data_IF_636741400001
#
_entry.id   IF_636741400001
#
_cell.length_a   1.000
_cell.length_b   1.000
_cell.length_c   1.000
_cell.angle_alpha   90.00
_cell.angle_beta   90.00
_cell.angle_gamma   90.00
#
_symmetry.space_group_name_H-M   'P 1'
#
loop_
_entity.id
_entity.type
_entity.pdbx_description
1 polymer ?
#
# COMPACT_ATOMS: atom_id res chain seq x y z
N UNK A 1 3.78 -6.70 8.49
CA UNK A 1 1.95 -7.06 8.97
C UNK A 1 1.58 -6.89 7.19
N UNK A 2 0.61 -8.04 6.88
CA UNK A 2 0.40 -8.00 5.27
C UNK A 2 -0.62 -6.74 4.97
N UNK A 3 -0.01 -6.54 3.72
CA UNK A 3 -0.94 -5.11 2.37
C UNK A 3 -2.25 -5.75 2.61
N UNK A 4 -3.51 -5.10 2.31
CA UNK A 4 -4.75 -5.63 2.20
C UNK A 4 -4.68 -6.42 0.77
N UNK A 5 -3.79 -6.13 -0.40
CA UNK A 5 -3.54 -6.73 -1.58
C UNK A 5 -3.05 -7.95 -1.24
N UNK A 6 -2.03 -8.48 -0.12
CA UNK A 6 -1.43 -9.24 -0.23
C UNK A 6 -2.37 -10.35 0.49
N UNK A 7 -3.32 -10.21 1.44
CA UNK A 7 -3.98 -10.79 2.26
C UNK A 7 -5.24 -11.29 1.68
N UNK A 8 -5.70 -10.51 0.39
CA UNK A 8 -6.57 -11.05 -0.61
C UNK A 8 -5.73 -12.14 -1.77
N UNK A 9 -4.93 -11.38 -2.19
CA UNK A 9 -3.86 -12.47 -3.00
C UNK A 9 -3.98 -13.35 -2.96
N UNK A 10 -3.33 -13.57 -1.23
CA UNK A 10 -3.02 -14.73 -0.46
C UNK A 10 -3.94 -15.66 -0.15
N UNK A 11 -5.30 -15.12 0.13
CA UNK A 11 -6.58 -16.16 0.73
C UNK A 11 -7.30 -16.68 -0.66
N UNK A 12 -7.19 -16.32 -1.72
CA UNK A 12 -7.78 -16.41 -3.06
C UNK A 12 -6.76 -17.59 -3.51
N UNK A 13 -5.61 -17.41 -3.62
CA UNK A 13 -4.79 -18.50 -3.63
C UNK A 13 -5.30 -19.69 -2.58
N UNK A 14 -5.13 -19.79 -1.60
CA UNK A 14 -5.53 -20.66 -0.31
C UNK A 14 -7.02 -21.25 -0.69
N UNK A 15 -7.94 -20.34 -1.22
CA UNK A 15 -9.53 -20.92 -1.65
C UNK A 15 -8.99 -21.78 -2.69
N UNK A 16 -8.53 -21.55 -3.86
CA UNK A 16 -7.69 -21.99 -5.49
C UNK A 16 -7.29 -23.22 -4.59
N UNK A 17 -6.28 -23.16 -3.60
CA UNK A 17 -5.71 -24.61 -3.56
C UNK A 17 -6.41 -25.21 -2.75
N UNK A 18 -7.76 -25.29 -2.08
CA UNK A 18 -8.78 -25.73 -1.82
C UNK A 18 -10.02 -26.10 -2.49
N UNK A 19 -9.17 -26.58 -3.71
CA UNK A 19 -10.41 -26.25 -5.01
C UNK A 19 -11.90 -25.74 -5.05
N UNK A 20 -11.79 -24.73 -4.35
CA UNK A 20 -12.72 -24.01 -4.66
C UNK A 20 -12.68 -22.77 -5.42
N UNK A 21 -13.87 -22.10 -6.04
CA UNK A 21 -13.74 -21.37 -7.03
C UNK A 21 -14.21 -19.84 -6.31
N UNK A 22 -13.63 -18.74 -6.61
CA UNK A 22 -12.95 -17.63 -6.16
C UNK A 22 -13.97 -16.48 -7.09
N UNK A 23 -14.85 -15.51 -6.33
CA UNK A 23 -15.56 -14.51 -6.81
C UNK A 23 -14.66 -12.99 -6.61
N UNK A 24 -14.03 -12.64 -7.34
CA UNK A 24 -13.30 -11.66 -7.77
C UNK A 24 -13.48 -10.14 -8.31
N UNK A 25 -13.35 -9.37 -7.29
CA UNK A 25 -14.36 -8.21 -7.11
C UNK A 25 -12.93 -7.04 -7.39
N UNK A 26 -12.95 -6.26 -8.63
CA UNK A 26 -12.42 -5.32 -8.84
C UNK A 26 -12.75 -3.90 -8.93
N UNK A 27 -12.46 -2.41 -8.05
CA UNK A 27 -12.91 -1.23 -8.27
C UNK A 27 -12.38 -0.85 -9.26
N UNK A 28 -13.22 -0.59 -10.80
CA UNK A 28 -12.16 0.02 -12.00
C UNK A 28 -12.46 1.41 -12.18
N UNK A 29 -13.83 2.45 -11.22
CA UNK A 29 -13.46 3.89 -11.58
C UNK A 29 -15.05 3.60 -10.37
N UNK A 30 -14.73 5.38 -9.85
CA UNK A 30 -15.36 5.57 -8.30
C UNK A 30 -15.74 7.46 -9.10
N UNK A 31 -17.16 7.76 -8.93
CA UNK A 31 -17.61 8.92 -9.12
C UNK A 31 -18.09 9.65 -7.47
N UNK A 32 -17.68 10.85 -7.24
CA UNK A 32 -18.15 11.37 -5.79
C UNK A 32 -17.14 10.64 -4.38
N UNK A 33 -17.43 10.89 -3.39
CA UNK A 33 -17.10 10.53 -1.96
C UNK A 33 -17.05 8.59 -2.22
N UNK A 34 -16.20 8.36 -2.40
CA UNK A 34 -15.91 6.57 -2.41
C UNK A 34 -15.12 6.13 -1.51
N UNK A 35 -15.55 6.12 -0.48
CA UNK A 35 -14.60 5.17 0.69
C UNK A 35 -13.10 3.80 0.48
N UNK A 36 -13.54 3.69 -1.09
CA UNK A 36 -12.24 2.69 -1.83
C UNK A 36 -11.41 3.13 -2.62
N UNK A 37 -10.91 3.44 -2.93
CA UNK A 37 -10.14 3.68 -4.22
C UNK A 37 -9.86 2.95 -5.36
N UNK A 38 -10.23 3.53 -6.50
CA UNK A 38 -9.91 2.54 -7.63
C UNK A 38 -8.54 1.81 -7.48
N UNK A 39 -8.81 0.16 -8.19
CA UNK A 39 -8.11 -0.90 -7.44
C UNK A 39 -7.77 -1.62 -6.30
N UNK A 40 -9.16 -1.01 -5.63
CA UNK A 40 -9.06 -1.97 -3.92
C UNK A 40 -10.19 -3.31 -5.02
N UNK A 41 -9.82 -4.48 -3.73
CA UNK A 41 -10.09 -5.65 -4.34
C UNK A 41 -11.47 -6.29 -2.80
N UNK A 42 -12.18 -7.00 -3.52
CA UNK A 42 -12.60 -8.13 -2.33
C UNK A 42 -12.96 -9.58 -3.05
N UNK A 43 -12.33 -10.58 -2.14
CA UNK A 43 -12.35 -11.46 -2.97
C UNK A 43 -13.34 -12.63 -1.59
N UNK A 44 -14.37 -13.77 -2.50
CA UNK A 44 -15.38 -14.09 -1.91
C UNK A 44 -15.89 -15.43 -2.60
N UNK A 45 -15.57 -16.23 -1.56
CA UNK A 45 -15.96 -17.73 -2.01
C UNK A 45 -17.64 -17.83 -2.46
N UNK A 46 -17.97 -19.02 -3.30
CA UNK A 46 -19.38 -19.60 -3.21
C UNK A 46 -20.25 -19.52 -2.24
N UNK A 47 -19.89 -19.91 -0.99
CA UNK A 47 -20.46 -20.22 -0.01
C UNK A 47 -20.77 -18.85 1.25
N UNK A 48 -20.06 -17.69 0.65
CA UNK A 48 -19.84 -16.43 1.03
C UNK A 48 -18.66 -16.06 2.46
N UNK A 49 -17.36 -16.72 2.17
CA UNK A 49 -16.67 -16.81 3.09
C UNK A 49 -15.89 -15.64 2.13
N UNK A 50 -15.55 -14.25 2.66
CA UNK A 50 -15.12 -13.02 1.95
C UNK A 50 -13.85 -12.19 3.29
N UNK A 51 -12.87 -11.78 2.13
CA UNK A 51 -11.60 -11.17 2.62
C UNK A 51 -11.45 -9.74 1.46
N UNK A 52 -11.34 -8.37 2.14
CA UNK A 52 -11.47 -7.26 1.77
C UNK A 52 -12.73 -6.58 1.52
N UNK A 53 -12.23 -5.16 1.04
CA UNK A 53 -13.72 -4.28 0.58
C UNK A 53 -13.69 -3.14 -0.57
N UNK A 54 -14.92 -3.17 -0.96
CA UNK A 54 -15.08 -2.21 -2.33
C UNK A 54 -16.01 -1.43 -1.98
N UNK A 55 -16.69 -1.01 -0.93
CA UNK A 55 -17.41 0.29 -0.43
C UNK A 55 -17.33 0.60 1.47
N UNK A 56 -16.93 -0.66 2.01
CA UNK A 56 -17.24 -0.48 3.61
C UNK A 56 -18.14 -1.12 4.08
N UNK A 57 -18.80 -1.59 3.65
CA UNK A 57 -19.87 -2.81 3.87
C UNK A 57 -21.46 -2.82 3.31
N UNK A 58 -22.12 -1.80 2.90
CA UNK A 58 -23.41 -1.47 2.01
C UNK A 58 -23.13 -1.97 0.31
N UNK A 59 -21.98 -2.26 -0.70
CA UNK A 59 -22.10 -3.29 -1.89
C UNK A 59 -21.97 -4.58 -1.22
N UNK A 60 -20.95 -5.03 -0.12
CA UNK A 60 -20.71 -5.97 0.02
C UNK A 60 -22.19 -6.80 0.95
N UNK A 61 -22.86 -6.10 1.06
CA UNK A 61 -24.35 -7.26 1.72
C UNK A 61 -24.94 -7.33 0.68
N UNK A 62 -25.25 -6.28 -0.25
CA UNK A 62 -25.90 -6.38 -1.69
C UNK A 62 -25.41 -7.26 -2.40
N UNK A 63 -23.96 -7.75 -2.36
CA UNK A 63 -22.95 -9.13 -2.82
C UNK A 63 -23.32 -10.19 -2.58
N UNK A 64 -23.04 -10.80 -1.29
CA UNK A 64 -23.50 -11.66 -0.40
C UNK A 64 -24.93 -11.67 -1.13
N UNK A 65 -25.78 -11.11 -0.57
CA UNK A 65 -27.40 -11.37 -0.72
C UNK A 65 -27.52 -11.71 -2.38
N UNK A 66 -26.92 -11.07 -3.86
CA UNK A 66 -26.91 -11.58 -4.87
C UNK A 66 -26.55 -13.18 -4.76
N UNK A 67 -25.15 -13.52 -4.34
CA UNK A 67 -24.27 -14.67 -4.40
C UNK A 67 -25.43 -15.94 -3.86
N UNK A 68 -26.13 -15.60 -2.37
CA UNK A 68 -26.99 -16.14 -1.85
C UNK A 68 -28.62 -17.00 -2.66
N UNK A 69 -28.68 -15.86 -3.38
CA UNK A 69 -29.74 -16.09 -4.23
C UNK A 69 -29.57 -16.65 -5.98
N UNK A 70 -28.29 -16.95 -6.19
CA UNK A 70 -27.84 -17.13 -7.32
C UNK A 70 -27.82 -16.39 -8.37
N UNK A 71 -27.98 -15.12 -8.39
CA UNK A 71 -28.48 -14.08 -9.26
C UNK A 71 -26.94 -14.51 -9.91
N UNK A 72 -25.84 -13.80 -8.90
CA UNK A 72 -24.49 -13.74 -9.67
C UNK A 72 -24.11 -14.53 -10.54
N UNK A 73 -24.60 -16.00 -10.11
CA UNK A 73 -23.96 -16.87 -11.18
C UNK A 73 -25.06 -17.12 -12.71
N UNK A 74 -26.10 -16.32 -12.91
CA UNK A 74 -27.19 -16.61 -13.70
C UNK A 74 -26.16 -15.55 -14.57
N UNK A 75 -25.68 -14.51 -13.89
CA UNK A 75 -25.62 -12.96 -14.43
C UNK A 75 -24.21 -13.59 -15.42
N UNK A 76 -23.59 -14.18 -14.38
CA UNK A 76 -22.10 -14.39 -15.33
C UNK A 76 -22.33 -15.43 -16.66
N UNK A 77 -23.39 -16.30 -16.43
CA UNK A 77 -24.07 -17.43 -17.15
C UNK A 77 -24.30 -16.73 -18.68
N UNK A 78 -25.32 -15.58 -18.18
CA UNK A 78 -25.95 -14.49 -19.21
C UNK A 78 -24.63 -13.76 -20.11
N UNK A 79 -24.17 -13.08 -19.32
CA UNK A 79 -22.71 -12.25 -19.67
C UNK A 79 -21.45 -13.75 -20.64
N UNK A 80 -21.88 -14.77 -20.91
CA UNK A 80 -21.40 -15.51 -21.38
C UNK A 80 -19.96 -16.08 -21.08
N UNK A 81 -20.04 -16.10 -19.35
CA UNK A 81 -19.08 -16.67 -18.76
C UNK A 81 -17.75 -16.03 -18.91
N UNK A 82 -18.15 -14.77 -18.72
CA UNK A 82 -17.02 -13.80 -18.72
C UNK A 82 -16.92 -12.81 -17.32
N UNK A 83 -15.58 -12.02 -17.40
CA UNK A 83 -16.08 -11.03 -16.29
C UNK A 83 -16.83 -9.89 -16.85
N UNK A 84 -17.67 -9.28 -16.21
CA UNK A 84 -18.48 -8.35 -16.57
C UNK A 84 -18.47 -7.67 -15.08
N UNK A 85 -18.68 -6.35 -15.51
CA UNK A 85 -19.09 -4.68 -14.86
C UNK A 85 -20.45 -4.37 -14.39
N UNK A 86 -20.50 -4.92 -12.41
CA UNK A 86 -21.25 -4.10 -12.33
C UNK A 86 -21.03 -2.73 -11.77
N UNK A 87 -22.42 -1.92 -12.05
CA UNK A 87 -22.36 -0.06 -11.81
C UNK A 87 -23.28 -0.48 -10.79
N UNK A 88 -23.23 -0.07 -9.15
CA UNK A 88 -23.52 0.56 -8.04
C UNK A 88 -23.77 2.23 -8.28
N UNK A 89 -25.03 2.48 -7.89
CA UNK A 89 -24.74 3.87 -7.27
C UNK A 89 -25.44 4.60 -8.21
N UNK A 90 -25.82 4.35 -9.38
CA UNK A 90 -26.04 4.58 -10.66
C UNK A 90 -27.50 5.25 -10.72
N UNK A 91 -28.27 5.14 -9.91
CA UNK A 91 -30.20 5.31 -9.97
C UNK A 91 -30.45 6.20 -8.62
N UNK A 92 -31.03 6.97 -8.19
CA UNK A 92 -31.11 7.55 -6.45
C UNK A 92 -32.02 6.52 -5.71
N UNK A 93 -32.87 5.89 -6.70
CA UNK A 93 -33.25 4.62 -5.67
C UNK A 93 -32.20 3.72 -5.44
N UNK A 94 -31.59 3.32 -5.95
CA UNK A 94 -30.53 2.17 -5.96
C UNK A 94 -29.28 2.44 -4.79
N UNK A 95 -28.99 4.60 -4.81
CA UNK A 95 -28.34 4.73 -3.55
C UNK A 95 -29.00 4.75 -2.49
N UNK A 96 -30.53 5.20 -2.79
CA UNK A 96 -30.86 5.04 -1.35
C UNK A 96 -31.28 3.66 -0.90
N UNK A 97 -31.26 2.48 -1.26
CA UNK A 97 -31.48 1.25 -0.85
C UNK A 97 -30.20 0.70 -0.61
N UNK A 98 -28.71 1.33 -0.99
CA UNK A 98 -27.22 0.42 -1.17
C UNK A 98 -27.12 1.70 0.33
N UNK A 99 -27.45 2.53 0.75
CA UNK A 99 -27.57 3.45 1.77
C UNK A 99 -26.00 4.44 1.75
N UNK A 100 -25.74 4.50 0.05
CA UNK A 100 -24.59 5.22 -0.15
C UNK A 100 -25.00 6.73 0.14
N UNK A 101 -24.51 7.50 1.04
CA UNK A 101 -24.76 8.70 1.52
C UNK A 101 -23.94 9.97 1.07
N UNK A 102 -22.98 9.48 0.49
CA UNK A 102 -22.28 10.38 -0.51
C UNK A 102 -22.46 10.77 -1.78
N UNK A 103 -23.36 9.82 -2.54
CA UNK A 103 -23.92 10.04 -3.93
C UNK A 103 -22.75 9.39 -4.76
N UNK A 104 -21.76 8.44 -4.46
CA UNK A 104 -20.94 7.96 -5.14
C UNK A 104 -21.41 6.66 -5.74
N UNK A 105 -20.45 6.38 -6.96
CA UNK A 105 -21.05 5.47 -8.07
C UNK A 105 -19.22 5.13 -8.19
N UNK A 106 -20.09 3.26 -8.19
CA UNK A 106 -18.74 2.39 -8.45
C UNK A 106 -18.71 1.95 -9.69
N UNK A 107 -18.32 1.50 -10.24
CA UNK A 107 -18.00 0.34 -11.08
C UNK A 107 -16.94 -0.33 -10.74
N UNK A 108 -17.35 -1.74 -10.79
CA UNK A 108 -17.00 -2.94 -10.37
C UNK A 108 -16.91 -4.09 -11.46
N UNK A 109 -15.46 -4.30 -11.82
CA UNK A 109 -15.50 -5.76 -12.31
C UNK A 109 -15.64 -6.91 -11.42
N UNK A 110 -16.51 -7.71 -11.67
CA UNK A 110 -16.81 -9.36 -11.12
C UNK A 110 -15.85 -10.28 -12.05
N UNK A 111 -15.45 -11.56 -11.34
CA UNK A 111 -14.57 -12.39 -12.39
C UNK A 111 -14.86 -13.66 -11.27
N UNK A 112 -15.59 -14.72 -11.95
CA UNK A 112 -15.18 -16.08 -10.75
C UNK A 112 -13.97 -16.70 -11.81
N UNK A 113 -13.23 -17.03 -10.61
CA UNK A 113 -11.91 -17.14 -10.85
C UNK A 113 -11.81 -18.84 -10.32
N UNK A 114 -12.08 -19.68 -11.57
CA UNK A 114 -11.73 -21.57 -11.33
C UNK A 114 -10.46 -21.88 -10.62
N UNK A 115 -10.57 -22.85 -9.79
CA UNK A 115 -9.31 -23.66 -9.25
C UNK A 115 -8.84 -24.37 -10.03
N UNK A 116 -8.22 -23.96 -11.53
CA UNK A 116 -7.42 -24.56 -12.43
C UNK A 116 -5.80 -23.77 -11.98
N UNK A 117 -4.99 -25.37 -12.32
CA UNK A 117 -3.59 -25.31 -12.13
C UNK A 117 -2.97 -23.39 -12.73
N UNK A 118 -3.24 -22.83 -13.63
CA UNK A 118 -3.14 -21.94 -14.45
C UNK A 118 -3.27 -20.96 -13.23
N UNK A 119 -4.51 -20.88 -12.59
CA UNK A 119 -4.72 -19.84 -11.56
C UNK A 119 -4.39 -19.62 -10.57
N UNK A 120 -4.20 -20.98 -10.20
CA UNK A 120 -3.23 -21.46 -9.28
C UNK A 120 -1.91 -20.76 -9.16
N UNK A 121 -1.33 -20.95 -9.91
CA UNK A 121 -0.15 -20.57 -10.57
C UNK A 121 0.13 -19.15 -11.09
N UNK A 122 -0.54 -18.39 -11.50
CA UNK A 122 -1.08 -16.76 -11.66
C UNK A 122 -1.00 -16.27 -10.09
N UNK A 123 -1.79 -16.36 -9.50
CA UNK A 123 -1.79 -15.90 -7.63
C UNK A 123 -0.81 -16.33 -7.05
N UNK A 124 -0.31 -17.75 -7.13
CA UNK A 124 1.06 -17.71 -6.14
C UNK A 124 2.18 -16.83 -6.67
N UNK A 125 1.98 -16.40 -8.42
CA UNK A 125 3.37 -15.26 -8.83
C UNK A 125 3.10 -13.85 -8.26
N UNK A 126 1.28 -13.66 -8.44
CA UNK A 126 1.28 -12.81 -7.59
C UNK A 126 1.65 -12.22 -6.27
N UNK A 127 1.86 -12.84 -5.54
CA UNK A 127 1.78 -13.05 -3.95
C UNK A 127 3.33 -13.00 -3.41
N UNK A 128 4.17 -14.31 -4.75
CA UNK A 128 5.69 -14.02 -5.04
C UNK A 128 6.47 -12.42 -4.91
N UNK A 129 5.67 -11.88 -5.90
CA UNK A 129 5.79 -10.69 -6.10
C UNK A 129 6.29 -9.77 -5.04
N UNK A 130 4.81 -9.46 -4.53
CA UNK A 130 4.52 -8.65 -3.51
C UNK A 130 4.91 -9.08 -2.38
N UNK A 131 5.13 -10.32 -1.99
CA UNK A 131 6.28 -10.60 -0.74
C UNK A 131 7.66 -9.71 -1.31
N UNK A 132 8.36 -10.58 -2.31
CA UNK A 132 9.54 -9.65 -2.58
C UNK A 132 9.68 -8.52 -3.31
N UNK A 133 8.78 -7.59 -2.47
CA UNK A 133 8.71 -6.07 -2.41
C UNK A 133 9.26 -5.65 -3.90
N UNK A 134 8.67 -6.60 -4.70
CA UNK A 134 8.08 -5.86 -6.60
C UNK A 134 6.84 -5.81 -7.01
N UNK A 135 6.70 -4.48 -7.70
CA UNK A 135 5.70 -4.63 -8.29
C UNK A 135 4.98 -5.17 -9.36
N UNK A 136 3.73 -5.93 -9.64
CA UNK A 136 3.36 -6.86 -10.84
C UNK A 136 2.20 -6.42 -11.25
N UNK A 137 1.53 -6.64 -12.37
CA UNK A 137 0.49 -6.15 -12.96
C UNK A 137 0.06 -7.79 -13.32
N UNK A 138 -1.78 -7.17 -12.75
CA UNK A 138 -2.80 -8.37 -13.20
C UNK A 138 -3.42 -7.89 -15.15
N UNK A 139 -3.00 -8.52 -15.85
CA UNK A 139 -3.55 -8.34 -17.17
C UNK A 139 -5.15 -9.67 -17.17
N UNK A 140 -6.44 -8.86 -17.11
CA UNK A 140 -6.93 -9.42 -17.24
C UNK A 140 -7.81 -9.44 -19.16
N UNK A 141 -8.18 -10.09 -19.98
CA UNK A 141 -8.95 -10.26 -20.47
C UNK A 141 -10.56 -10.01 -20.56
N UNK A 142 -11.31 -9.19 -20.66
CA UNK A 142 -12.49 -8.79 -20.66
C UNK A 142 -13.77 -9.58 -21.75
N UNK A 143 -13.56 -10.02 -22.66
CA UNK A 143 -13.68 -10.97 -23.79
C UNK A 143 -14.07 -12.28 -23.26
N UNK A 144 -12.35 -12.83 -22.77
CA UNK A 144 -12.51 -14.37 -22.40
C UNK A 144 -11.91 -14.76 -21.61
N UNK A 145 -12.22 -14.08 -20.65
CA UNK A 145 -11.67 -14.48 -19.04
C UNK A 145 -10.22 -14.58 -18.55
N UNK A 146 -9.55 -14.29 -19.68
CA UNK A 146 -7.87 -14.82 -19.68
C UNK A 146 -6.93 -14.55 -18.78
N UNK A 147 -6.25 -14.71 -17.64
CA UNK A 147 -6.18 -13.60 -17.03
C UNK A 147 -4.28 -13.91 -17.43
N UNK A 148 -2.99 -13.16 -17.29
CA UNK A 148 -1.65 -13.10 -17.16
C UNK A 148 -1.42 -12.63 -16.45
N UNK A 149 0.21 -12.13 -16.49
CA UNK A 149 1.00 -11.29 -15.68
C UNK A 149 2.05 -10.38 -16.28
N UNK A 150 1.88 -8.90 -15.70
CA UNK A 150 3.57 -8.78 -16.65
C UNK A 150 3.93 -8.18 -15.10
N UNK A 151 5.42 -7.91 -15.14
CA UNK A 151 6.93 -7.31 -14.25
C UNK A 151 6.65 -6.03 -14.36
N UNK A 152 5.82 -5.60 -15.17
CA UNK A 152 5.92 -3.72 -15.22
C UNK A 152 4.49 -2.93 -14.54
N UNK A 153 4.55 -2.43 -13.69
CA UNK A 153 3.53 -1.68 -12.60
C UNK A 153 3.32 -0.46 -13.79
N UNK A 154 1.91 0.22 -13.86
CA UNK A 154 2.00 1.21 -14.06
C UNK A 154 1.63 2.69 -13.39
N UNK A 155 1.30 3.71 -13.14
CA UNK A 155 1.33 4.78 -12.32
C UNK A 155 0.11 4.83 -12.18
N UNK A 156 -1.25 4.26 -13.09
CA UNK A 156 -2.51 3.87 -12.10
C UNK A 156 -2.87 2.63 -12.07
N UNK A 157 -3.36 2.75 -10.98
CA UNK A 157 -4.11 1.45 -10.05
C UNK A 157 -4.89 0.16 -10.97
N UNK A 158 -5.64 1.00 -12.18
CA UNK A 158 -6.06 -0.06 -13.13
C UNK A 158 -6.36 1.45 -14.51
N UNK A 159 -5.91 0.34 -15.61
CA UNK A 159 -5.88 0.74 -16.95
C UNK A 159 -7.16 0.02 -17.71
N UNK A 160 -7.93 0.31 -18.53
CA UNK A 160 -8.32 -0.30 -19.68
C UNK A 160 -8.13 0.62 -20.70
N UNK A 161 -7.74 -0.70 -21.83
CA UNK A 161 -7.35 -0.69 -23.10
C UNK A 161 -7.67 -1.33 -23.95
N UNK A 162 -9.05 -0.97 -24.37
CA UNK A 162 -9.62 -1.87 -25.66
C UNK A 162 -10.38 -3.14 -24.72
N UNK A 163 -10.14 -3.96 -24.57
CA UNK A 163 -10.77 -5.22 -23.88
C UNK A 163 -9.40 -5.86 -22.68
N UNK A 164 -8.48 -5.27 -22.66
CA UNK A 164 -7.79 -5.71 -21.94
C UNK A 164 -7.62 -4.71 -20.55
N UNK A 165 -7.56 -5.09 -19.17
CA UNK A 165 -7.68 -4.32 -18.20
C UNK A 165 -6.33 -5.15 -17.15
N UNK A 166 -5.54 -3.61 -17.08
CA UNK A 166 -4.31 -3.86 -16.39
C UNK A 166 -4.46 -3.26 -15.12
N UNK A 167 -4.34 -4.16 -14.01
CA UNK A 167 -4.84 -3.77 -12.65
C UNK A 167 -2.98 -4.18 -11.86
N UNK A 168 -2.66 -2.65 -11.47
CA UNK A 168 -1.00 -2.62 -11.07
C UNK A 168 -1.15 -3.01 -9.55
N UNK A 169 -0.16 -3.92 -8.90
CA UNK A 169 -0.30 -4.27 -7.45
C UNK A 169 1.07 -4.06 -7.35
N UNK A 170 0.86 -3.15 -5.77
CA UNK A 170 2.22 -2.59 -5.26
C UNK A 170 2.49 -3.48 -4.16
N UNK A 171 3.44 -3.47 -3.63
CA UNK A 171 3.88 -3.97 -2.63
C UNK A 171 3.56 -2.81 -1.50
N UNK A 172 3.89 -3.69 -0.03
CA UNK A 172 3.46 -2.71 0.99
C UNK A 172 5.10 -1.99 0.85
N UNK A 173 4.56 -0.48 0.89
CA UNK A 173 5.50 0.64 1.67
C UNK A 173 6.13 -0.01 3.00
N UNK A 174 7.28 0.40 3.00
CA UNK A 174 7.91 0.13 4.37
C UNK A 174 8.88 1.97 4.68
N UNK A 175 9.15 1.56 6.34
CA UNK A 175 9.46 2.84 6.65
C UNK A 175 10.43 1.91 7.64
N UNK A 176 11.93 2.61 7.54
CA UNK A 176 13.03 2.60 8.51
C UNK A 176 12.93 3.86 9.40
N UNK A 177 12.67 3.79 11.00
CA UNK A 177 12.64 4.53 11.80
C UNK A 177 14.42 4.22 12.68
N UNK A 178 14.92 5.28 12.64
CA UNK A 178 15.96 5.46 13.11
C UNK A 178 16.14 6.30 14.49
N UNK A 179 16.43 5.58 15.90
CA UNK A 179 16.18 6.05 17.18
C UNK A 179 15.29 5.42 17.47
N UNK A 180 15.08 4.75 18.63
CA UNK A 180 14.04 4.33 19.39
C UNK A 180 13.53 5.31 20.58
N UNK A 181 13.19 6.66 20.17
CA UNK A 181 12.55 7.46 20.68
C UNK A 181 11.29 7.85 20.91
N UNK A 182 10.31 8.52 21.57
CA UNK A 182 8.88 8.63 22.03
C UNK A 182 8.27 8.54 20.32
N UNK A 183 8.94 9.99 19.80
CA UNK A 183 8.41 10.14 18.78
C UNK A 183 8.11 9.10 18.01
N UNK A 184 9.31 7.87 17.34
CA UNK A 184 9.14 6.98 17.07
C UNK A 184 8.26 6.13 17.25
N UNK A 185 7.77 6.00 18.92
CA UNK A 185 6.74 4.88 19.09
C UNK A 185 5.22 5.24 18.28
N UNK A 186 4.74 6.74 18.27
CA UNK A 186 3.48 6.89 18.03
C UNK A 186 3.77 7.15 15.75
N UNK A 187 5.18 7.37 15.70
CA UNK A 187 5.51 7.18 14.23
C UNK A 187 5.04 5.61 14.05
N UNK A 188 5.60 4.95 14.58
CA UNK A 188 5.46 3.55 14.02
C UNK A 188 4.21 2.98 14.25
N UNK A 189 3.53 3.65 15.60
CA UNK A 189 2.10 3.06 15.73
C UNK A 189 0.64 3.27 14.28
N UNK A 190 1.00 5.13 14.05
CA UNK A 190 0.59 5.43 12.87
C UNK A 190 0.82 5.00 11.46
N UNK A 191 2.27 4.24 11.43
CA UNK A 191 2.83 3.90 9.80
C UNK A 191 2.08 2.67 10.00
N UNK A 192 1.88 2.00 10.68
CA UNK A 192 0.97 0.46 10.98
C UNK A 192 -0.33 0.24 10.58
N UNK A 193 -1.17 1.36 11.26
CA UNK A 193 -2.17 1.86 10.97
C UNK A 193 -2.13 1.98 9.65
N UNK A 194 -1.34 2.95 8.82
CA UNK A 194 -1.81 3.00 7.45
C UNK A 194 -0.95 2.07 6.91
N UNK A 195 -1.06 0.78 7.04
CA UNK A 195 -0.34 -0.54 6.06
C UNK A 195 1.52 -0.18 5.71
N UNK A 196 1.89 0.03 6.36
CA UNK A 196 3.16 0.46 6.27
C UNK A 196 4.00 -0.98 6.92
N UNK A 197 4.66 -1.45 6.41
CA UNK A 197 6.18 -2.15 7.52
C UNK A 197 7.00 -1.74 7.82
N UNK A 198 7.38 -1.78 9.14
CA UNK A 198 7.84 -0.84 10.17
C UNK A 198 8.95 -1.16 10.47
N UNK A 199 10.49 -0.98 10.09
CA UNK A 199 11.36 -1.24 10.95
C UNK A 199 12.16 -0.42 11.46
N UNK A 200 12.71 -0.63 13.17
CA UNK A 200 13.35 0.19 13.92
C UNK A 200 14.80 -0.05 14.12
N UNK A 201 15.72 0.52 13.78
CA UNK A 201 17.05 0.87 13.54
C UNK A 201 17.60 1.77 15.00
N UNK A 202 18.05 1.04 15.88
CA UNK A 202 18.79 2.03 16.84
C UNK A 202 20.46 0.94 17.18
N UNK A 203 21.25 1.36 16.76
CA UNK A 203 22.68 0.89 17.11
C UNK A 203 22.88 0.94 18.45
N UNK A 204 22.66 1.34 19.31
CA UNK A 204 22.32 1.41 20.74
C UNK A 204 21.17 0.22 21.28
N UNK A 205 21.57 -0.94 22.10
CA UNK A 205 20.92 -2.21 22.08
C UNK A 205 19.96 -1.86 23.47
N UNK A 206 20.51 -0.97 24.26
CA UNK A 206 19.58 -0.49 25.87
C UNK A 206 18.76 0.21 24.80
N UNK A 207 17.99 0.99 23.77
CA UNK A 207 17.35 1.50 23.36
C UNK A 207 16.37 0.78 22.63
N UNK A 208 16.60 -0.62 22.38
CA UNK A 208 15.37 -1.33 21.68
C UNK A 208 15.47 -2.15 22.61
N UNK A 209 15.64 -2.36 23.70
CA UNK A 209 14.95 -3.36 24.89
C UNK A 209 13.72 -2.84 25.45
N UNK A 210 13.63 -1.50 25.38
CA UNK A 210 12.18 -0.80 26.04
C UNK A 210 11.45 -0.71 25.20
N UNK A 211 11.66 -1.06 23.83
CA UNK A 211 10.25 -1.24 22.48
C UNK A 211 9.10 -2.01 22.81
N UNK A 212 8.50 -1.28 23.09
CA UNK A 212 6.65 -1.99 22.95
C UNK A 212 6.09 -2.18 21.99
N UNK A 213 6.07 -1.12 21.02
CA UNK A 213 5.24 -0.98 20.01
C UNK A 213 5.25 -2.48 19.48
N UNK A 214 4.51 -3.29 19.37
CA UNK A 214 4.12 -4.58 18.35
C UNK A 214 4.53 -4.59 17.21
N UNK A 215 4.58 -5.61 16.81
CA UNK A 215 4.73 -5.92 14.65
C UNK A 215 5.92 -4.80 14.36
N UNK A 216 6.75 -4.12 15.14
CA UNK A 216 8.15 -3.79 14.33
C UNK A 216 8.89 -4.18 14.50
N UNK A 217 9.68 -4.54 13.12
CA UNK A 217 10.79 -5.38 13.19
C UNK A 217 11.88 -4.36 14.26
N UNK A 218 12.80 -4.63 14.70
CA UNK A 218 13.76 -4.36 15.68
C UNK A 218 15.49 -4.94 15.41
N UNK A 219 16.21 -3.77 14.94
CA UNK A 219 17.66 -4.04 14.90
C UNK A 219 18.74 -3.28 15.18
N UNK A 220 19.73 -3.51 15.62
CA UNK A 220 21.41 -2.86 16.16
C UNK A 220 22.26 -3.04 15.03
N UNK A 221 21.85 -3.32 13.70
CA UNK A 221 22.76 -3.06 12.95
C UNK A 221 23.05 -1.70 12.76
N UNK A 222 24.13 -1.46 11.96
CA UNK A 222 24.16 0.28 11.80
C UNK A 222 23.64 0.35 10.38
N UNK A 223 22.99 1.40 10.54
CA UNK A 223 22.02 2.25 10.15
C UNK A 223 22.31 2.22 8.22
N UNK A 224 23.07 2.79 7.78
CA UNK A 224 23.54 2.46 6.83
C UNK A 224 23.70 1.41 5.63
N UNK A 225 24.17 0.21 6.52
CA UNK A 225 23.98 -1.26 5.79
C UNK A 225 22.58 -1.95 5.38
N UNK A 226 21.49 -1.10 6.99
CA UNK A 226 20.64 -1.43 6.78
C UNK A 226 19.86 -0.55 5.69
N UNK A 227 20.09 0.19 5.34
CA UNK A 227 19.68 1.52 4.46
C UNK A 227 20.05 0.51 3.02
N UNK A 228 21.11 0.33 2.54
CA UNK A 228 21.49 -0.40 1.32
C UNK A 228 21.18 -1.40 0.87
N UNK A 229 21.01 -2.38 2.34
CA UNK A 229 20.88 -3.86 1.94
C UNK A 229 19.09 -3.95 1.76
N UNK A 230 17.99 -3.03 2.39
CA UNK A 230 16.99 -3.19 2.41
C UNK A 230 16.07 -2.14 1.82
N UNK A 231 16.03 -1.26 2.22
CA UNK A 231 15.71 0.16 2.07
C UNK A 231 15.73 0.85 0.65
N UNK A 232 16.50 0.39 -0.31
CA UNK A 232 16.99 1.14 -1.76
C UNK A 232 15.85 1.32 -2.55
N UNK A 233 15.03 1.33 -2.90
CA UNK A 233 14.22 0.96 -3.33
C UNK A 233 12.59 1.67 -3.55
N UNK A 234 12.05 2.58 -4.36
CA UNK A 234 10.89 3.38 -4.45
C UNK A 234 9.71 3.07 -3.26
N UNK A 235 9.84 2.22 -2.87
CA UNK A 235 8.42 1.70 -1.71
C UNK A 235 9.01 1.80 -0.99
N UNK A 236 9.88 2.62 -0.11
CA UNK A 236 10.91 2.97 1.01
C UNK A 236 11.45 4.15 1.27
N UNK A 237 10.98 3.84 2.75
CA UNK A 237 10.87 5.68 3.47
C UNK A 237 12.25 5.60 4.42
N UNK A 238 12.76 6.35 4.56
CA UNK A 238 13.64 6.74 6.35
C UNK A 238 13.30 7.77 7.11
N UNK A 239 13.34 7.90 7.83
CA UNK A 239 12.62 8.46 9.10
C UNK A 239 13.82 8.82 9.81
N UNK A 240 14.81 9.62 10.15
CA UNK A 240 15.70 10.05 11.07
C UNK A 240 15.33 10.57 12.53
N UNK A 241 15.15 9.80 13.18
CA UNK A 241 14.74 10.49 14.91
C UNK A 241 15.40 10.49 15.83
N UNK A 242 16.61 9.76 15.91
CA UNK A 242 17.52 9.50 17.06
C UNK A 242 18.33 10.68 17.29
N UNK A 243 18.35 11.70 16.81
CA UNK A 243 18.91 13.27 17.35
C UNK A 243 20.30 13.42 17.45
N UNK A 244 20.93 12.06 16.90
CA UNK A 244 22.26 11.97 17.22
C UNK A 244 22.70 12.19 15.59
N UNK A 245 23.66 12.94 15.42
CA UNK A 245 24.26 13.33 13.92
C UNK A 245 25.07 11.88 13.66
N UNK A 246 25.70 11.16 14.36
CA UNK A 246 26.12 9.89 14.35
C UNK A 246 25.42 8.71 13.65
N UNK A 247 24.51 8.96 13.78
CA UNK A 247 23.36 7.86 13.58
C UNK A 247 22.60 8.12 12.53
N UNK A 248 22.26 9.47 12.63
CA UNK A 248 20.93 9.88 11.36
C UNK A 248 21.48 10.52 10.23
N UNK A 249 22.84 10.96 10.61
CA UNK A 249 23.89 11.17 8.85
C UNK A 249 24.62 10.30 8.24
N UNK A 250 24.76 8.82 8.92
CA UNK A 250 25.08 7.82 8.47
C UNK A 250 24.12 7.44 7.60
N UNK A 251 23.11 7.23 7.96
CA UNK A 251 21.57 6.61 7.14
C UNK A 251 21.36 7.38 6.23
N UNK A 252 21.30 8.92 6.46
CA UNK A 252 20.86 10.07 5.16
C UNK A 252 22.23 10.10 4.33
N UNK A 253 23.44 10.07 4.60
CA UNK A 253 24.35 9.43 3.23
C UNK A 253 24.23 8.31 2.39
N UNK A 254 23.66 7.64 2.77
CA UNK A 254 22.87 6.10 2.26
C UNK A 254 21.71 6.32 1.36
N UNK A 255 21.00 6.75 2.42
CA UNK A 255 19.65 6.82 1.57
C UNK A 255 19.34 8.11 0.54
N UNK A 256 20.24 9.31 0.71
CA UNK A 256 19.91 10.36 -0.33
C UNK A 256 20.34 9.56 -1.50
N UNK A 257 21.26 8.48 -2.15
CA UNK A 257 21.82 8.15 -3.07
C UNK A 257 20.84 6.97 -4.07
N UNK A 258 19.74 6.75 -2.83
CA UNK A 258 18.61 5.53 -3.31
C UNK A 258 17.62 5.74 -4.40
N UNK A 259 16.71 5.11 -4.36
CA UNK A 259 15.73 5.13 -5.24
C UNK A 259 14.72 5.66 -3.93
N UNK A 260 14.70 5.67 -2.88
CA UNK A 260 13.55 5.52 -1.42
C UNK A 260 12.48 6.87 -1.72
N UNK A 261 11.01 6.65 -1.72
CA UNK A 261 10.10 7.74 -2.15
C UNK A 261 10.49 8.55 -1.25
N UNK A 262 10.88 8.69 -0.04
CA UNK A 262 11.08 9.48 0.93
C UNK A 262 12.12 9.38 2.35
N UNK A 263 12.74 10.63 2.58
CA UNK A 263 14.24 10.55 3.19
C UNK A 263 13.69 12.35 4.16
N UNK A 264 13.67 12.04 5.17
CA UNK A 264 13.11 12.78 6.37
C UNK A 264 14.24 12.89 7.71
N UNK A 265 14.58 13.45 7.81
CA UNK A 265 15.17 13.84 9.69
C UNK A 265 14.48 14.78 10.36
N UNK A 266 14.52 14.67 11.59
CA UNK A 266 14.12 15.53 12.73
C UNK A 266 15.16 16.18 13.32
N UNK A 267 14.90 17.85 13.71
CA UNK A 267 15.52 18.92 13.70
C UNK A 267 14.92 20.13 13.85
N UNK A 268 15.67 21.34 14.52
CA UNK A 268 15.30 22.57 14.25
C UNK A 268 15.47 22.73 13.22
N UNK A 269 15.19 24.45 12.63
CA UNK A 269 15.46 24.75 11.39
C UNK A 269 17.24 25.41 11.26
N UNK A 270 17.79 25.49 12.64
CA UNK A 270 19.23 25.67 12.99
C UNK A 270 19.41 24.24 12.65
N UNK A 271 19.38 23.11 13.34
CA UNK A 271 19.73 21.59 13.35
C UNK A 271 19.65 21.34 11.47
N UNK A 272 19.18 21.51 11.00
CA UNK A 272 18.80 21.48 9.67
C UNK A 272 19.46 21.67 8.82
N UNK A 273 19.57 23.23 8.97
CA UNK A 273 20.45 24.03 8.38
C UNK A 273 21.75 23.42 7.99
N UNK A 274 22.46 23.41 9.53
CA UNK A 274 23.68 22.60 9.81
C UNK A 274 23.89 21.47 8.90
N UNK A 275 22.95 20.47 9.28
CA UNK A 275 23.26 19.46 8.58
C UNK A 275 23.60 19.59 6.97
N UNK A 276 22.73 20.23 6.49
CA UNK A 276 22.62 20.75 5.16
C UNK A 276 24.05 21.31 4.81
N UNK A 277 24.76 21.79 5.38
CA UNK A 277 25.80 22.21 5.50
C UNK A 277 27.14 21.19 5.58
N UNK A 278 27.02 20.11 6.41
CA UNK A 278 27.77 19.10 6.04
C UNK A 278 27.71 17.85 5.19
N UNK A 279 26.50 17.89 4.76
CA UNK A 279 26.65 16.36 4.22
C UNK A 279 26.91 16.87 2.18
N UNK A 280 27.15 17.80 1.50
CA UNK A 280 28.32 17.90 0.78
C UNK A 280 30.21 17.59 1.13
N UNK A 281 30.58 17.73 2.23
CA UNK A 281 31.50 17.37 2.73
C UNK A 281 31.29 15.85 3.16
N UNK A 282 30.23 15.14 3.09
CA UNK A 282 30.47 13.70 3.26
C UNK A 282 29.80 13.18 1.72
N UNK A 283 30.21 13.36 0.74
CA UNK A 283 30.28 13.41 -0.72
C UNK A 283 28.90 13.21 -1.51
N UNK A 284 28.18 13.97 -0.89
CA UNK A 284 26.35 14.52 -1.49
C UNK A 284 26.50 15.44 -2.21
N UNK A 285 25.86 15.37 -3.58
CA UNK A 285 25.35 16.53 -4.42
C UNK A 285 24.63 17.35 -4.15
N UNK A 286 23.96 18.42 -4.37
CA UNK A 286 23.32 19.17 -3.79
C UNK A 286 21.74 18.86 -4.32
N UNK A 287 21.73 17.68 -5.74
CA UNK A 287 20.15 17.32 -6.21
C UNK A 287 20.16 16.01 -4.75
N UNK A 288 20.57 15.62 -4.53
CA UNK A 288 20.22 14.34 -3.30
C UNK A 288 19.95 15.18 -2.49
N UNK A 289 21.08 16.30 -1.86
CA UNK A 289 20.46 16.73 -0.60
C UNK A 289 18.85 17.49 -0.36
N UNK A 290 18.44 18.11 -1.63
CA UNK A 290 17.65 18.54 -1.83
C UNK A 290 16.27 17.97 -1.85
N UNK A 291 16.01 16.47 -1.95
CA UNK A 291 15.48 14.73 -1.46
C UNK A 291 15.11 15.06 0.41
N UNK A 292 16.13 15.65 0.54
CA UNK A 292 16.11 16.27 2.46
C UNK A 292 15.29 16.74 3.12
N UNK A 293 13.95 16.01 3.55
CA UNK A 293 13.06 16.56 4.14
C UNK A 293 13.10 16.84 5.33
N UNK A 294 14.03 18.20 5.75
CA UNK A 294 14.85 18.58 7.23
C UNK A 294 14.52 19.96 7.13
N UNK A 295 13.77 20.58 8.48
CA UNK A 295 12.89 19.93 9.38
C UNK A 295 12.30 18.96 8.81
N UNK A 296 11.68 17.65 9.43
CA UNK A 296 11.15 16.58 9.05
C UNK A 296 9.59 16.91 9.38
N UNK A 297 8.02 16.99 8.70
CA UNK A 297 7.06 16.86 8.82
C UNK A 297 6.65 18.23 8.48
N UNK A 298 4.86 18.31 8.36
CA UNK A 298 3.96 19.93 8.02
C UNK A 298 4.22 20.41 8.80
N UNK A 299 4.56 21.78 9.28
CA UNK A 299 4.41 23.03 9.72
C UNK A 299 2.62 23.16 10.46
N UNK A 300 2.54 22.29 11.54
CA UNK A 300 1.77 22.21 12.34
C UNK A 300 1.41 22.74 13.59
N UNK A 301 2.70 23.53 14.29
CA UNK A 301 2.96 24.04 15.66
C UNK A 301 3.38 22.83 16.17
N UNK A 302 3.49 21.81 16.02
CA UNK A 302 3.50 20.51 17.30
C UNK A 302 4.98 20.28 18.12
N UNK A 303 4.02 19.92 19.06
CA UNK A 303 4.97 20.54 20.79
C UNK A 303 4.94 18.93 21.31
N UNK A 304 4.12 18.10 20.98
CA UNK A 304 4.50 16.84 21.93
C UNK A 304 5.11 15.58 20.98
N UNK A 305 5.39 14.40 21.28
CA UNK A 305 5.47 13.64 20.63
C UNK A 305 4.98 13.12 19.57
N UNK A 306 3.58 12.98 20.41
CA UNK A 306 2.40 12.39 19.09
C UNK A 306 2.15 13.59 18.24
N UNK A 307 1.31 14.76 18.42
CA UNK A 307 1.50 16.18 17.40
C UNK A 307 2.99 15.98 16.18
N UNK A 308 4.38 15.70 16.66
CA UNK A 308 5.18 15.45 16.50
C UNK A 308 4.83 14.71 14.78
N UNK A 309 4.83 13.53 15.48
CA UNK A 309 4.20 12.16 14.55
C UNK A 309 3.26 12.12 13.56
N UNK A 310 1.77 12.93 14.03
CA UNK A 310 0.70 13.26 12.99
C UNK A 310 1.37 14.27 12.08
N UNK A 311 2.81 14.83 12.14
CA UNK A 311 2.76 15.76 11.37
C UNK A 311 4.06 15.17 10.42
N UNK A 312 4.32 14.14 10.86
CA UNK A 312 5.30 13.66 10.12
C UNK A 312 4.91 12.55 9.13
N UNK A 313 3.95 11.67 9.57
CA UNK A 313 2.91 10.76 8.81
C UNK A 313 1.78 11.31 7.77
N UNK A 314 1.88 12.60 8.08
CA UNK A 314 0.96 13.55 7.10
C UNK A 314 1.78 13.95 5.78
N UNK A 315 3.32 14.20 6.21
CA UNK A 315 4.29 14.55 4.74
C UNK A 315 4.28 13.55 4.38
N UNK A 316 4.60 12.16 5.06
CA UNK A 316 5.17 11.00 4.66
C UNK A 316 4.34 10.33 3.70
N UNK A 317 2.61 10.56 3.72
CA UNK A 317 1.54 10.26 3.07
C UNK A 317 1.66 11.35 1.99
N UNK A 318 1.41 12.12 1.86
CA UNK A 318 1.84 13.27 0.96
C UNK A 318 2.83 12.88 -0.26
N UNK A 319 3.82 12.44 0.68
CA UNK A 319 4.75 12.24 -0.41
C UNK A 319 4.80 10.56 -1.41
N UNK A 320 4.15 10.01 -0.59
CA UNK A 320 3.74 8.77 -0.97
C UNK A 320 2.90 8.51 -2.69
N UNK A 321 1.77 9.72 -2.12
CA UNK A 321 0.91 10.18 -3.30
C UNK A 321 1.58 10.65 -4.56
N UNK A 322 2.71 11.83 -3.94
CA UNK A 322 3.64 12.61 -4.94
C UNK A 322 4.08 11.59 -5.93
N UNK A 323 5.00 10.66 -5.39
CA UNK A 323 5.84 9.41 -5.85
C UNK A 323 5.14 8.75 -6.98
N UNK A 324 4.14 8.50 -7.03
CA UNK A 324 3.27 8.00 -7.71
C UNK A 324 2.29 8.50 -9.02
N UNK A 325 2.52 9.62 -8.95
CA UNK A 325 1.40 10.96 -10.09
C UNK A 325 3.09 10.88 -10.90
N UNK A 326 2.84 10.61 -12.06
CA UNK A 326 3.60 10.87 -13.24
C UNK A 326 3.65 11.87 -13.67
N UNK A 327 4.93 12.81 -13.61
CA UNK A 327 5.43 13.82 -13.71
C UNK A 327 5.23 14.71 -14.78
#
# INVERSE_FOLDING_TARGET
MLSSQQQIIGRTLQWLGSEQSVWLCTILKTWGSSPRPVGAMMACTPEGDLIGSISGGCIEEDFLEQLRNGQLKQRFHEEGSVPFVVKYGVTAEEQARLKLPCGGQLHVLLELIEPTDQNKGMFARLLDALEQHTSISRIVNLESGAISTADESRDDAVVIQGNLMSHSLSPMYRLLLLGAGDVAKYVAEMARALEYDVTLCDPRPNYLDNWEVEGVEKTSRLPDDVVRERFSNPYSGIVALAHDPRVDDMALMEALKTEAFYVGAMGSERTSAARRERLPELGLSQEEIERLHAPIGFQIESKTPAEIAISIMAEVTAEKYRARRPA
#
